data_IF_449649278493
#
_entry.id   IF_449649278493
#
_cell.length_a   1.000
_cell.length_b   1.000
_cell.length_c   1.000
_cell.angle_alpha   90.00
_cell.angle_beta   90.00
_cell.angle_gamma   90.00
#
_symmetry.space_group_name_H-M   'P 1'
#
loop_
_entity.id
_entity.type
_entity.pdbx_description
1 polymer ?
#
# COMPACT_ATOMS: atom_id res chain seq x y z
N UNK A 1 -23.22 7.31 -8.07
CA UNK A 1 -22.81 8.81 -6.96
C UNK A 1 -21.64 8.02 -6.23
N UNK A 2 -20.66 8.26 -7.36
CA UNK A 2 -19.17 7.75 -6.93
C UNK A 2 -18.67 8.16 -5.31
N UNK A 3 -18.05 7.58 -4.30
CA UNK A 3 -17.72 8.32 -2.74
C UNK A 3 -16.41 8.58 -3.35
N UNK A 4 -16.70 9.47 -2.32
CA UNK A 4 -15.09 10.45 -2.62
C UNK A 4 -14.08 9.76 -1.81
N UNK A 5 -12.73 9.96 -2.59
CA UNK A 5 -11.65 9.41 -2.46
C UNK A 5 -11.33 9.25 -0.96
N UNK A 6 -11.41 10.08 -0.21
CA UNK A 6 -11.65 10.25 1.46
C UNK A 6 -11.86 9.11 2.03
N UNK A 7 -13.40 8.73 1.75
CA UNK A 7 -14.46 8.04 2.34
C UNK A 7 -13.71 6.40 2.10
N UNK A 8 -13.46 6.17 0.85
CA UNK A 8 -12.87 5.06 0.31
C UNK A 8 -11.29 4.52 1.11
N UNK A 9 -10.37 5.92 1.49
CA UNK A 9 -9.37 5.49 2.16
C UNK A 9 -9.46 5.13 3.51
N UNK A 10 -10.90 5.77 4.17
CA UNK A 10 -11.67 5.62 5.29
C UNK A 10 -11.97 3.96 6.07
N UNK A 11 -12.50 3.96 4.32
CA UNK A 11 -12.96 2.15 5.07
C UNK A 11 -11.35 1.15 4.82
N UNK A 12 -10.94 1.64 3.88
CA UNK A 12 -9.43 0.79 3.62
C UNK A 12 -8.54 0.66 4.97
N UNK A 13 -9.07 1.98 6.24
CA UNK A 13 -8.16 2.18 6.88
C UNK A 13 -8.41 0.19 7.71
N UNK A 14 -9.32 0.04 7.82
CA UNK A 14 -10.00 -1.18 8.52
C UNK A 14 -9.30 -2.48 8.76
N UNK A 15 -8.76 -2.36 7.28
CA UNK A 15 -7.74 -3.46 6.76
C UNK A 15 -6.47 -2.79 6.85
N UNK A 16 -5.96 -2.41 6.73
CA UNK A 16 -4.44 -1.53 6.94
C UNK A 16 -3.61 -1.06 8.25
N UNK A 17 -4.67 -0.71 8.87
CA UNK A 17 -4.19 -0.20 10.49
C UNK A 17 -3.69 -1.20 11.22
N UNK A 18 -4.59 -2.52 11.18
CA UNK A 18 -4.45 -3.75 11.91
C UNK A 18 -2.89 -3.76 11.08
N UNK A 19 -2.35 -4.17 10.09
CA UNK A 19 -1.54 -4.06 9.56
C UNK A 19 -0.02 -3.57 9.59
N UNK A 20 -0.32 -2.13 9.64
CA UNK A 20 0.64 -1.51 10.22
C UNK A 20 0.89 -1.58 11.73
N UNK A 21 0.03 -1.79 12.55
CA UNK A 21 -0.09 -2.45 14.09
C UNK A 21 1.07 -3.61 13.82
N UNK A 22 0.72 -4.54 13.40
CA UNK A 22 1.49 -5.75 13.56
C UNK A 22 2.65 -5.34 12.83
N UNK A 23 3.11 -4.87 12.18
CA UNK A 23 4.35 -4.09 11.70
C UNK A 23 5.33 -3.53 12.59
N UNK A 24 4.47 -2.72 13.35
CA UNK A 24 4.87 -2.33 14.43
C UNK A 24 5.46 -3.03 16.12
N UNK A 25 4.33 -3.73 15.72
CA UNK A 25 4.61 -5.20 17.18
C UNK A 25 6.03 -6.01 16.40
N UNK A 26 5.81 -6.27 15.41
CA UNK A 26 6.92 -7.54 15.26
C UNK A 26 8.50 -6.48 15.25
N UNK A 27 8.14 -4.87 14.99
CA UNK A 27 9.74 -4.28 15.28
C UNK A 27 9.80 -4.24 16.56
N UNK A 28 9.04 -3.80 17.49
CA UNK A 28 9.07 -3.63 19.10
C UNK A 28 9.63 -4.95 19.96
N UNK A 29 9.03 -6.03 19.33
CA UNK A 29 9.53 -7.49 19.49
C UNK A 29 10.83 -7.62 19.22
N UNK A 30 11.55 -7.33 17.74
CA UNK A 30 12.46 -7.38 17.38
C UNK A 30 13.66 -6.85 18.49
N UNK A 31 13.29 -5.60 18.35
CA UNK A 31 14.08 -4.73 19.35
C UNK A 31 14.29 -5.19 20.97
N UNK A 32 13.44 -5.92 21.38
CA UNK A 32 13.38 -6.52 23.08
C UNK A 32 14.18 -7.58 22.53
N UNK A 33 14.30 -8.44 21.81
CA UNK A 33 15.23 -9.48 21.94
C UNK A 33 16.59 -8.99 21.09
N UNK A 34 16.67 -8.28 20.92
CA UNK A 34 18.25 -7.79 20.61
C UNK A 34 18.87 -7.11 21.44
N UNK A 35 18.22 -6.51 22.86
CA UNK A 35 19.16 -6.37 24.12
C UNK A 35 19.42 -7.26 24.60
N UNK A 36 18.75 -8.04 25.38
CA UNK A 36 19.50 -9.31 25.87
C UNK A 36 20.59 -10.25 25.37
N UNK A 37 20.23 -10.26 23.86
CA UNK A 37 21.44 -10.81 23.22
C UNK A 37 22.99 -9.30 23.36
N UNK A 38 22.70 -8.32 23.43
CA UNK A 38 23.64 -7.47 23.51
C UNK A 38 24.60 -7.35 24.60
N UNK A 39 23.58 -7.71 25.62
CA UNK A 39 23.66 -8.04 27.03
C UNK A 39 24.68 -9.33 27.05
N UNK A 40 24.36 -10.36 27.14
CA UNK A 40 24.96 -11.41 26.56
C UNK A 40 25.99 -11.61 26.02
N UNK A 41 26.58 -10.78 24.75
CA UNK A 41 27.41 -10.97 23.98
C UNK A 41 28.66 -9.96 25.07
N UNK A 42 27.70 -8.72 25.78
CA UNK A 42 29.20 -8.24 26.14
C UNK A 42 29.73 -8.84 28.06
N UNK A 43 28.52 -9.94 28.31
CA UNK A 43 28.64 -10.38 29.44
C UNK A 43 29.86 -11.44 29.29
N UNK A 44 29.77 -11.90 28.13
CA UNK A 44 30.66 -13.12 27.48
C UNK A 44 32.62 -12.36 27.16
N UNK A 45 32.30 -10.69 26.64
CA UNK A 45 33.45 -10.04 26.74
C UNK A 45 34.29 -9.94 27.68
N UNK A 46 33.41 -9.55 29.12
CA UNK A 46 33.65 -9.51 30.35
C UNK A 46 34.37 -10.16 31.10
N UNK A 47 33.59 -11.45 30.92
CA UNK A 47 33.99 -12.79 31.46
C UNK A 47 35.71 -13.03 30.28
N UNK A 48 35.78 -13.31 28.97
CA UNK A 48 36.63 -13.36 28.46
C UNK A 48 37.90 -12.78 28.95
N UNK A 49 37.83 -11.02 29.11
CA UNK A 49 38.73 -10.05 29.64
C UNK A 49 39.36 -10.82 31.48
N UNK A 50 38.04 -11.31 32.16
CA UNK A 50 38.87 -11.60 33.45
C UNK A 50 39.48 -12.59 33.60
N UNK A 51 39.14 -14.09 32.34
CA UNK A 51 39.91 -14.98 32.50
C UNK A 51 41.44 -14.61 31.89
N UNK A 52 41.75 -13.60 31.15
CA UNK A 52 42.97 -12.90 30.23
C UNK A 52 43.52 -12.55 31.22
N UNK A 53 42.85 -11.53 32.22
CA UNK A 53 43.38 -11.15 33.45
C UNK A 53 44.02 -12.19 34.49
N UNK A 54 43.66 -13.16 34.81
CA UNK A 54 44.00 -14.10 35.93
C UNK A 54 45.36 -15.10 34.97
N UNK A 55 45.44 -14.90 33.69
CA UNK A 55 46.13 -15.63 33.08
C UNK A 55 47.57 -14.88 33.18
N UNK A 56 47.52 -13.26 33.05
CA UNK A 56 48.40 -12.43 33.29
C UNK A 56 49.07 -12.71 34.62
N UNK A 57 47.70 -12.69 35.35
CA UNK A 57 49.10 -12.65 36.69
C UNK A 57 49.34 -13.83 36.92
N UNK A 58 48.98 -15.09 36.76
CA UNK A 58 49.86 -16.66 36.76
C UNK A 58 50.98 -16.52 36.09
N UNK A 59 51.41 -16.05 34.29
CA UNK A 59 52.68 -15.86 33.88
C UNK A 59 53.22 -14.85 34.70
N UNK A 60 52.73 -13.62 35.38
CA UNK A 60 53.39 -12.70 35.99
C UNK A 60 54.11 -13.46 37.45
N UNK A 61 53.43 -14.34 38.12
CA UNK A 61 53.95 -14.80 39.12
C UNK A 61 54.66 -16.00 38.94
N UNK A 62 54.74 -16.75 37.60
CA UNK A 62 55.47 -17.50 37.24
C UNK A 62 57.15 -17.16 37.26
N UNK A 63 57.10 -15.93 36.96
CA UNK A 63 58.31 -14.83 36.10
C UNK A 63 58.98 -14.87 37.39
N UNK A 64 59.14 -15.19 38.41
CA UNK A 64 59.77 -15.04 39.68
C UNK A 64 59.60 -13.93 41.00
N UNK A 65 60.35 -13.68 41.62
CA UNK A 65 60.45 -12.62 43.24
C UNK A 65 60.53 -11.16 42.43
N UNK A 66 61.38 -11.10 41.36
CA UNK A 66 61.85 -9.59 40.68
C UNK A 66 60.85 -9.49 39.93
N UNK A 67 59.96 -9.76 39.66
CA UNK A 67 58.85 -9.96 38.53
C UNK A 67 57.19 -9.85 39.33
N UNK A 68 57.28 -10.50 41.07
CA UNK A 68 56.12 -10.05 41.72
C UNK A 68 55.67 -9.17 41.75
N UNK A 69 55.09 -8.37 41.05
CA UNK A 69 54.30 -7.33 41.00
C UNK A 69 52.90 -7.50 40.10
N UNK A 70 51.79 -6.66 40.70
CA UNK A 70 50.76 -6.70 39.80
C UNK A 70 50.35 -6.39 38.58
N UNK A 71 50.53 -6.93 37.39
CA UNK A 71 50.89 -6.96 36.39
C UNK A 71 50.13 -5.73 35.14
N UNK A 72 49.56 -4.70 35.69
CA UNK A 72 49.07 -3.38 35.24
C UNK A 72 49.14 -3.10 34.11
N UNK A 73 50.14 -2.88 33.39
CA UNK A 73 51.04 -2.81 32.46
C UNK A 73 50.16 -3.61 30.88
N UNK A 74 50.48 -5.18 31.22
CA UNK A 74 50.02 -5.99 30.33
C UNK A 74 48.37 -6.56 30.69
N UNK A 75 47.73 -5.83 32.02
CA UNK A 75 46.32 -5.69 31.82
C UNK A 75 45.77 -4.52 31.36
N UNK A 76 46.39 -3.27 31.21
CA UNK A 76 46.26 -2.05 30.22
C UNK A 76 46.38 -2.37 29.19
N UNK A 77 47.30 -3.12 28.84
CA UNK A 77 47.31 -3.23 27.20
C UNK A 77 46.66 -4.19 26.30
N UNK A 78 46.01 -5.28 27.08
CA UNK A 78 44.95 -6.00 26.90
C UNK A 78 43.48 -5.39 26.81
N UNK A 79 43.55 -4.52 27.87
CA UNK A 79 42.28 -3.48 27.60
C UNK A 79 42.24 -2.78 26.34
N UNK A 80 43.36 -1.86 26.30
CA UNK A 80 43.47 -1.53 25.43
C UNK A 80 43.51 -1.85 23.83
N UNK A 81 44.42 -2.26 23.71
CA UNK A 81 44.43 -3.71 22.61
C UNK A 81 43.24 -4.50 22.41
N UNK A 82 42.33 -5.13 22.55
CA UNK A 82 41.79 -5.91 22.79
C UNK A 82 40.32 -5.95 22.85
N UNK A 83 40.13 -5.46 24.70
CA UNK A 83 38.84 -5.85 25.08
C UNK A 83 38.03 -4.52 24.53
N UNK A 84 38.53 -3.13 24.74
CA UNK A 84 37.83 -1.53 24.14
C UNK A 84 37.42 -1.90 22.81
N UNK A 85 38.18 -2.01 21.81
CA UNK A 85 37.66 -2.34 20.65
C UNK A 85 37.05 -3.72 20.64
N UNK A 86 37.11 -4.56 21.20
CA UNK A 86 35.71 -5.88 21.10
C UNK A 86 34.67 -5.34 21.42
N UNK A 87 34.61 -4.48 22.73
CA UNK A 87 33.14 -3.84 23.47
C UNK A 87 32.52 -2.95 22.01
N UNK A 88 33.36 -2.12 21.21
CA UNK A 88 32.93 -1.07 20.31
C UNK A 88 32.70 -1.88 18.80
N UNK A 89 33.05 -3.17 18.58
CA UNK A 89 32.42 -3.74 17.53
C UNK A 89 31.21 -3.93 17.96
N UNK A 90 31.00 -4.72 19.40
CA UNK A 90 29.95 -5.09 19.39
C UNK A 90 28.93 -4.45 19.30
N UNK A 91 29.06 -3.22 20.42
CA UNK A 91 27.92 -2.08 19.89
C UNK A 91 27.88 -1.58 18.72
N UNK A 92 28.61 -1.33 17.64
CA UNK A 92 28.53 -1.04 16.51
C UNK A 92 27.72 -2.05 15.83
N UNK A 93 27.74 -3.35 15.81
CA UNK A 93 27.15 -4.50 15.41
C UNK A 93 25.87 -4.33 15.57
N UNK A 94 25.40 -4.07 16.85
CA UNK A 94 23.91 -4.26 17.45
C UNK A 94 23.25 -2.59 16.87
N UNK A 95 23.78 -1.68 17.15
CA UNK A 95 23.54 -0.05 16.57
C UNK A 95 23.47 -0.41 15.21
N UNK A 96 24.15 -1.51 13.93
CA UNK A 96 23.48 -2.01 12.72
C UNK A 96 22.48 -2.63 12.92
N UNK A 97 22.18 -3.56 13.32
CA UNK A 97 21.06 -4.12 13.23
C UNK A 97 20.23 -3.91 13.73
N UNK A 98 20.22 -2.37 14.82
CA UNK A 98 18.66 -1.99 15.43
C UNK A 98 18.34 -0.83 14.10
N UNK A 99 19.89 -0.32 13.47
CA UNK A 99 19.26 0.63 11.80
C UNK A 99 18.59 -0.31 10.52
N UNK A 100 19.14 -0.99 10.71
CA UNK A 100 18.27 -1.94 9.49
C UNK A 100 16.63 -2.74 10.00
N UNK A 101 16.73 -3.07 10.95
CA UNK A 101 15.00 -3.15 11.60
C UNK A 101 14.55 -2.06 11.40
N UNK A 102 14.91 -0.82 12.07
CA UNK A 102 14.11 0.20 11.66
C UNK A 102 14.44 0.70 10.19
N UNK A 103 15.03 0.75 9.54
CA UNK A 103 15.02 0.85 7.87
C UNK A 103 14.04 0.02 7.38
N UNK A 104 13.74 -1.50 8.00
CA UNK A 104 12.95 -2.04 7.27
C UNK A 104 11.37 -1.61 7.76
N UNK A 105 11.12 -1.46 8.83
CA UNK A 105 9.92 -1.29 9.75
C UNK A 105 9.63 0.27 8.37
N UNK A 106 10.32 1.20 8.42
CA UNK A 106 9.99 2.39 7.38
C UNK A 106 9.88 1.95 6.17
N UNK A 107 10.45 1.08 5.12
CA UNK A 107 10.04 0.62 4.20
C UNK A 107 8.73 -0.13 4.21
N UNK A 108 8.64 -0.73 4.94
CA UNK A 108 7.21 -1.90 5.29
C UNK A 108 6.09 -0.88 5.40
N UNK A 109 5.97 0.15 6.21
CA UNK A 109 5.00 1.10 6.50
C UNK A 109 4.83 1.96 5.35
N UNK A 110 6.15 2.50 4.48
CA UNK A 110 5.54 3.06 3.14
C UNK A 110 4.82 1.84 2.40
N UNK A 111 5.24 0.92 2.12
CA UNK A 111 4.67 0.29 1.29
C UNK A 111 3.15 -0.20 1.01
N UNK A 112 2.69 0.04 2.62
CA UNK A 112 1.32 0.09 3.12
C UNK A 112 0.67 0.95 2.75
N UNK A 113 1.60 2.13 2.72
CA UNK A 113 1.09 3.06 2.34
C UNK A 113 0.32 3.92 0.65
N UNK A 114 1.52 3.41 0.12
CA UNK A 114 1.43 3.32 -1.25
C UNK A 114 0.76 2.37 -1.89
N UNK A 115 0.37 0.82 -1.44
CA UNK A 115 -0.56 0.01 -1.56
C UNK A 115 -1.99 0.59 -1.34
N UNK A 116 -2.41 1.12 -0.17
CA UNK A 116 -3.35 1.70 0.62
C UNK A 116 -3.98 2.58 -0.62
N UNK A 117 -3.03 3.60 -0.53
CA UNK A 117 -3.07 4.85 -1.77
C UNK A 117 -4.02 4.42 -3.29
N UNK A 118 -2.89 3.48 -3.63
CA UNK A 118 -2.99 2.51 -5.13
C UNK A 118 -4.64 2.03 -5.16
N UNK A 119 -5.02 1.53 -3.93
CA UNK A 119 -6.45 0.90 -4.20
C UNK A 119 -6.77 1.16 -3.69
N UNK A 120 -7.02 2.32 -3.16
CA UNK A 120 -8.25 3.52 -3.03
C UNK A 120 -8.40 4.62 -4.18
N UNK A 121 -7.26 4.64 -5.00
CA UNK A 121 -7.64 4.79 -6.64
C UNK A 121 -8.40 4.84 -7.32
N UNK A 122 -7.96 3.02 -7.17
CA UNK A 122 -8.44 2.57 -8.09
C UNK A 122 -9.59 1.79 -8.37
N UNK A 123 -10.61 1.92 -6.68
CA UNK A 123 -11.93 1.94 -6.30
C UNK A 123 -12.42 3.00 -6.90
N UNK A 124 -11.90 3.88 -6.57
CA UNK A 124 -12.21 5.59 -7.57
C UNK A 124 -12.30 5.90 -8.25
N UNK A 125 -11.74 5.36 -9.43
CA UNK A 125 -11.37 5.10 -10.46
C UNK A 125 -12.65 4.64 -11.21
N UNK A 126 -12.74 3.28 -10.10
CA UNK A 126 -13.94 2.44 -11.04
C UNK A 126 -15.06 2.71 -11.03
N UNK A 127 -15.40 3.88 -9.53
CA UNK A 127 -16.48 4.11 -9.59
C UNK A 127 -17.25 5.45 -10.20
N UNK A 128 -16.37 5.91 -10.50
CA UNK A 128 -16.81 7.21 -11.57
C UNK A 128 -16.64 6.86 -12.52
N UNK A 129 -15.91 5.27 -13.28
CA UNK A 129 -16.62 4.82 -15.09
C UNK A 129 -17.95 4.49 -14.77
N UNK A 130 -18.18 3.83 -13.78
CA UNK A 130 -19.42 3.01 -13.34
C UNK A 130 -20.81 4.61 -13.52
N UNK A 131 -20.43 5.48 -12.63
CA UNK A 131 -21.32 6.23 -12.64
C UNK A 131 -21.82 6.89 -13.96
N UNK A 132 -20.77 7.46 -14.72
CA UNK A 132 -20.34 7.99 -16.14
C UNK A 132 -21.39 7.18 -17.19
N UNK A 133 -21.27 5.41 -16.73
CA UNK A 133 -22.01 4.12 -18.09
C UNK A 133 -23.27 4.75 -17.66
N UNK A 134 -23.47 4.63 -16.34
CA UNK A 134 -24.86 4.68 -15.34
C UNK A 134 -25.93 5.96 -16.47
N UNK A 135 -25.29 7.23 -16.37
CA UNK A 135 -25.25 8.11 -16.80
C UNK A 135 -25.65 8.67 -18.09
N UNK A 136 -24.57 8.02 -18.94
CA UNK A 136 -25.15 7.98 -20.32
C UNK A 136 -26.12 6.94 -20.99
N UNK A 137 -25.93 5.79 -20.05
CA UNK A 137 -27.06 4.93 -20.53
C UNK A 137 -28.96 5.70 -20.49
N UNK A 138 -28.57 6.22 -19.17
CA UNK A 138 -29.67 7.11 -18.99
C UNK A 138 -29.98 8.06 -19.64
N UNK A 139 -29.17 8.95 -20.61
CA UNK A 139 -29.25 10.00 -20.95
C UNK A 139 -29.77 9.09 -22.63
N UNK A 140 -29.10 8.25 -22.80
CA UNK A 140 -29.70 7.18 -24.52
C UNK A 140 -31.46 6.84 -23.98
N UNK A 141 -31.63 6.85 -23.20
CA UNK A 141 -33.16 6.18 -22.67
C UNK A 141 -34.04 7.45 -22.80
N UNK A 142 -33.75 8.62 -22.57
CA UNK A 142 -34.46 9.96 -22.37
C UNK A 142 -34.47 10.18 -23.97
N UNK A 143 -33.57 10.39 -24.28
CA UNK A 143 -33.26 10.58 -26.30
C UNK A 143 -34.17 9.62 -27.18
N UNK A 144 -34.52 8.24 -26.89
CA UNK A 144 -34.95 7.54 -27.32
C UNK A 144 -36.23 7.58 -27.20
N UNK A 145 -37.14 7.79 -25.87
CA UNK A 145 -38.27 7.60 -25.70
C UNK A 145 -38.46 9.32 -26.07
N UNK A 146 -38.22 10.24 -25.92
CA UNK A 146 -38.39 11.56 -26.66
C UNK A 146 -38.58 11.30 -28.46
N UNK A 147 -37.97 10.72 -28.92
CA UNK A 147 -38.14 10.14 -30.41
C UNK A 147 -39.33 9.23 -30.54
N UNK A 148 -39.36 8.35 -29.71
CA UNK A 148 -40.56 7.73 -29.87
C UNK A 148 -41.32 8.26 -29.52
N UNK A 149 -41.94 9.14 -28.83
CA UNK A 149 -42.89 10.22 -28.37
C UNK A 149 -43.26 11.02 -28.97
N UNK A 150 -41.95 11.92 -30.01
CA UNK A 150 -42.34 12.23 -31.41
C UNK A 150 -43.02 11.37 -32.72
N UNK A 151 -42.56 10.56 -32.07
CA UNK A 151 -42.64 9.91 -33.83
C UNK A 151 -44.01 9.82 -33.69
N UNK A 152 -44.76 9.45 -32.57
CA UNK A 152 -46.48 8.93 -32.15
C UNK A 152 -47.04 9.64 -32.40
N UNK A 153 -46.78 11.23 -32.04
CA UNK A 153 -47.45 12.72 -32.58
C UNK A 153 -47.17 12.73 -33.86
N UNK A 154 -46.68 12.71 -34.40
CA UNK A 154 -46.12 12.85 -36.10
C UNK A 154 -47.19 12.13 -36.82
N UNK A 155 -47.23 10.74 -36.33
CA UNK A 155 -48.52 9.53 -36.99
C UNK A 155 -49.59 9.97 -37.01
N UNK A 156 -49.79 10.38 -35.50
CA UNK A 156 -51.72 10.69 -34.91
C UNK A 156 -51.71 12.15 -35.89
N UNK A 157 -50.90 12.80 -36.25
CA UNK A 157 -50.97 14.19 -37.15
C UNK A 157 -51.50 14.03 -38.49
N UNK A 158 -50.75 12.83 -38.60
CA UNK A 158 -50.89 12.60 -40.25
C UNK A 158 -52.03 11.99 -40.71
N UNK A 159 -52.60 10.80 -39.27
CA UNK A 159 -53.86 10.57 -39.97
C UNK A 159 -55.20 11.16 -39.80
N UNK A 160 -54.79 12.44 -39.15
CA UNK A 160 -55.95 13.36 -38.39
C UNK A 160 -55.98 14.35 -39.76
N UNK A 161 -54.75 14.79 -40.55
CA UNK A 161 -55.07 15.46 -41.88
C UNK A 161 -55.15 15.07 -43.15
N UNK A 162 -55.62 14.20 -43.02
CA UNK A 162 -56.30 13.37 -44.60
C UNK A 162 -57.95 13.53 -44.88
N UNK A 163 -57.97 15.08 -44.62
CA UNK A 163 -59.35 15.51 -45.10
C UNK A 163 -59.49 16.36 -46.05
N UNK A 164 -59.55 15.74 -47.18
CA UNK A 164 -60.25 16.87 -48.69
C UNK A 164 -59.43 16.58 -49.92
N UNK A 165 -59.61 15.46 -50.56
CA UNK A 165 -60.54 15.98 -51.75
C UNK A 165 -60.53 15.20 -53.08
N UNK A 166 -61.35 14.51 -52.96
CA UNK A 166 -62.28 13.87 -53.60
C UNK A 166 -63.20 14.33 -54.77
N UNK A 167 -63.30 15.05 -56.08
CA UNK A 167 -63.43 15.88 -56.83
C UNK A 167 -64.52 14.86 -57.44
N UNK A 168 -65.83 14.81 -57.58
CA UNK A 168 -66.58 14.10 -58.52
C UNK A 168 -66.15 13.94 -59.28
N UNK A 169 -66.38 12.81 -60.01
CA UNK A 169 -66.48 11.96 -61.47
C UNK A 169 -67.71 12.14 -62.07
N UNK A 170 -68.12 12.50 -62.96
CA UNK A 170 -69.60 12.87 -63.68
C UNK A 170 -69.38 12.44 -64.82
N UNK A 171 -69.81 10.86 -65.34
CA UNK A 171 -69.59 10.62 -66.28
C UNK A 171 -70.91 10.71 -67.26
N UNK A 172 -70.99 11.58 -67.98
CA UNK A 172 -71.83 11.74 -69.07
C UNK A 172 -71.76 11.45 -70.57
N UNK A 173 -71.94 10.42 -70.82
CA UNK A 173 -71.93 9.71 -72.04
C UNK A 173 -71.84 10.70 -73.28
N UNK A 174 -70.67 9.97 -74.37
CA UNK A 174 -71.16 9.71 -75.91
C UNK A 174 -69.74 8.62 -76.54
N UNK A 175 -70.29 7.46 -76.66
CA UNK A 175 -69.55 7.21 -78.13
C UNK A 175 -70.24 5.46 -78.72
N UNK A 176 -70.12 6.55 -80.10
CA UNK A 176 -71.32 5.42 -80.95
C UNK A 176 -70.19 3.87 -81.11
N UNK A 177 -70.65 2.93 -81.30
CA UNK A 177 -69.93 1.56 -81.72
C UNK A 177 -69.27 1.85 -83.01
N UNK A 178 -68.23 1.01 -83.61
CA UNK A 178 -68.09 0.58 -84.84
C UNK A 178 -67.58 -1.28 -84.53
N UNK A 179 -68.60 -1.71 -85.00
CA UNK A 179 -68.97 -2.74 -86.32
C UNK A 179 -67.48 -4.09 -85.99
N UNK A 180 -67.66 -4.65 -85.47
CA UNK A 180 -67.67 -6.39 -86.52
C UNK A 180 -68.82 -7.33 -85.60
#
# INVERSE_FOLDING_TARGET
MARALSEILTELNSVYNPQRQRQNDLYNQSINDTNPMEQADLGGLEAAKTSSFKQIDTGANRRGMLFSGVPLAEQAQYVGQSYLPGVANLKNRYAEIRGNLKSSLVSALGNLDVEQNKYGRDIYGQEVARDQEAARLAEERRQFDERLAASQRADAASRGGGGGNSNGFNFNGNNPPPNT
#
